data_IF_942719629869
#
_entry.id   IF_942719629869
#
_cell.length_a   1.000
_cell.length_b   1.000
_cell.length_c   1.000
_cell.angle_alpha   90.00
_cell.angle_beta   90.00
_cell.angle_gamma   90.00
#
_symmetry.space_group_name_H-M   'P 1'
#
loop_
_entity.id
_entity.type
_entity.pdbx_description
1 polymer ?
#
# COMPACT_ATOMS: atom_id res chain seq x y z
N UNK A 1 -31.69 -38.11 -21.93
CA UNK A 1 -31.75 -38.18 -20.57
C UNK A 1 -31.11 -36.87 -19.92
N UNK A 2 -31.86 -36.06 -19.23
CA UNK A 2 -31.62 -34.10 -19.31
C UNK A 2 -29.97 -34.23 -18.18
N UNK A 3 -29.06 -33.51 -18.74
CA UNK A 3 -27.96 -33.13 -18.38
C UNK A 3 -28.46 -32.14 -17.48
N UNK A 4 -28.34 -32.27 -16.47
CA UNK A 4 -28.31 -31.11 -14.89
C UNK A 4 -27.32 -30.34 -15.11
N UNK A 5 -27.48 -29.17 -15.50
CA UNK A 5 -26.17 -28.11 -15.33
C UNK A 5 -25.69 -27.88 -14.09
N UNK A 6 -24.53 -28.12 -14.19
CA UNK A 6 -23.75 -27.76 -13.08
C UNK A 6 -24.41 -26.75 -11.97
N UNK A 7 -24.41 -27.31 -10.56
CA UNK A 7 -24.92 -26.56 -9.45
C UNK A 7 -24.29 -25.62 -8.95
N UNK A 8 -23.94 -24.23 -9.58
CA UNK A 8 -23.05 -23.71 -9.18
C UNK A 8 -23.29 -22.98 -7.63
N UNK A 9 -22.27 -23.58 -7.17
CA UNK A 9 -22.38 -23.47 -5.83
C UNK A 9 -22.81 -22.26 -5.08
N UNK A 10 -23.74 -21.87 -4.70
CA UNK A 10 -23.99 -20.62 -3.92
C UNK A 10 -23.46 -20.54 -2.76
N UNK A 11 -22.88 -19.27 -2.84
CA UNK A 11 -22.26 -19.03 -0.95
C UNK A 11 -22.92 -19.48 -0.12
N UNK A 12 -21.78 -19.01 0.85
CA UNK A 12 -22.33 -19.24 2.71
C UNK A 12 -23.45 -18.40 2.99
N UNK A 13 -23.43 -17.27 2.55
CA UNK A 13 -24.12 -16.04 2.95
C UNK A 13 -25.31 -16.29 2.14
N UNK A 14 -24.95 -16.52 0.89
CA UNK A 14 -26.55 -16.69 -0.25
C UNK A 14 -27.53 -17.81 0.29
N UNK A 15 -27.10 -19.02 1.10
CA UNK A 15 -27.50 -19.99 1.55
C UNK A 15 -28.06 -19.34 3.12
N UNK A 16 -27.65 -18.57 3.81
CA UNK A 16 -27.95 -17.82 5.17
C UNK A 16 -29.00 -16.70 4.72
N UNK A 17 -29.02 -16.45 4.01
CA UNK A 17 -30.58 -15.17 3.41
C UNK A 17 -31.23 -15.73 2.84
N UNK A 18 -31.20 -17.03 2.30
CA UNK A 18 -32.38 -17.66 2.28
C UNK A 18 -32.96 -18.55 3.20
N UNK A 19 -32.24 -19.18 4.17
CA UNK A 19 -32.72 -19.50 5.59
C UNK A 19 -33.55 -18.91 6.40
N UNK A 20 -33.19 -17.25 6.28
CA UNK A 20 -33.94 -16.11 7.00
C UNK A 20 -35.10 -15.85 6.08
N UNK A 21 -34.91 -16.36 4.93
CA UNK A 21 -36.53 -16.04 3.67
C UNK A 21 -36.25 -15.07 3.43
N UNK A 22 -35.34 -14.19 3.21
CA UNK A 22 -35.12 -12.56 2.89
C UNK A 22 -34.43 -12.93 1.03
N UNK A 23 -34.65 -14.32 0.83
CA UNK A 23 -34.49 -14.41 -0.49
C UNK A 23 -34.93 -15.76 -1.21
N UNK A 24 -35.31 -15.58 -2.33
CA UNK A 24 -35.65 -16.90 -2.28
C UNK A 24 -34.50 -17.75 -3.22
N UNK A 25 -34.64 -18.82 -3.80
CA UNK A 25 -33.41 -19.82 -4.50
C UNK A 25 -33.67 -19.18 -5.88
N UNK A 26 -34.81 -18.88 -6.29
CA UNK A 26 -34.74 -18.46 -7.67
C UNK A 26 -33.59 -17.22 -7.84
N UNK A 27 -33.60 -15.89 -6.90
CA UNK A 27 -33.61 -14.74 -7.00
C UNK A 27 -31.95 -14.88 -6.87
N UNK A 28 -31.57 -15.93 -5.72
CA UNK A 28 -30.01 -15.93 -5.32
C UNK A 28 -29.24 -16.26 -6.35
N UNK A 29 -30.03 -17.41 -6.91
CA UNK A 29 -28.96 -17.47 -8.34
C UNK A 29 -29.12 -17.20 -8.84
N UNK A 30 -29.82 -16.33 -9.68
CA UNK A 30 -30.27 -14.83 -10.39
C UNK A 30 -29.01 -14.02 -10.22
N UNK A 31 -28.77 -13.48 -9.16
CA UNK A 31 -27.80 -12.67 -8.34
C UNK A 31 -26.11 -13.27 -8.52
N UNK A 32 -25.94 -14.61 -7.85
CA UNK A 32 -24.82 -15.18 -8.24
C UNK A 32 -24.61 -15.36 -9.72
N UNK A 33 -24.86 -15.62 -11.01
CA UNK A 33 -24.94 -15.70 -11.78
C UNK A 33 -24.37 -14.25 -12.76
N UNK A 34 -25.30 -13.16 -12.44
CA UNK A 34 -24.80 -11.99 -12.37
C UNK A 34 -23.76 -11.48 -11.54
N UNK A 35 -23.55 -11.99 -10.33
CA UNK A 35 -21.96 -11.61 -10.16
C UNK A 35 -20.91 -12.30 -10.71
N UNK A 36 -21.01 -13.20 -11.01
CA UNK A 36 -20.03 -14.48 -12.08
C UNK A 36 -19.54 -13.48 -13.28
N UNK A 37 -20.69 -13.42 -13.56
CA UNK A 37 -20.81 -12.78 -15.21
C UNK A 37 -19.89 -10.94 -15.40
N UNK A 38 -19.82 -10.70 -14.14
CA UNK A 38 -19.32 -9.24 -13.98
C UNK A 38 -17.84 -9.35 -12.82
N UNK A 39 -17.77 -10.39 -12.40
CA UNK A 39 -16.46 -10.71 -11.71
C UNK A 39 -16.32 -10.13 -10.75
N UNK A 40 -17.87 -10.17 -9.92
CA UNK A 40 -17.74 -8.98 -8.53
C UNK A 40 -18.66 -9.89 -7.54
N UNK A 41 -18.34 -9.41 -6.44
CA UNK A 41 -18.62 -10.11 -5.22
C UNK A 41 -20.19 -10.01 -5.09
N UNK A 42 -21.04 -11.55 -4.71
CA UNK A 42 -22.58 -11.55 -4.57
C UNK A 42 -23.02 -10.14 -3.92
N UNK A 43 -22.45 -10.08 -2.84
CA UNK A 43 -23.12 -8.76 -1.70
C UNK A 43 -23.28 -7.52 -2.73
N UNK A 44 -22.33 -7.34 -3.18
CA UNK A 44 -22.25 -5.82 -3.88
C UNK A 44 -23.49 -5.35 -4.64
N UNK A 45 -23.26 -7.22 -5.55
CA UNK A 45 -24.76 -7.11 -6.71
C UNK A 45 -25.34 -7.38 -6.08
N UNK A 46 -26.00 -7.91 -4.93
CA UNK A 46 -27.26 -7.67 -4.26
C UNK A 46 -27.90 -6.45 -3.12
N UNK A 47 -26.49 -5.90 -3.05
CA UNK A 47 -27.05 -4.32 -2.79
C UNK A 47 -27.44 -3.85 -3.98
N UNK A 48 -26.53 -3.86 -5.04
CA UNK A 48 -27.17 -2.95 -6.02
C UNK A 48 -28.52 -3.50 -6.76
N UNK A 49 -29.25 -4.55 -6.30
CA UNK A 49 -30.08 -5.02 -6.87
C UNK A 49 -31.69 -4.45 -6.15
N UNK A 50 -30.98 -3.44 -4.75
CA UNK A 50 -31.56 -2.73 -4.28
C UNK A 50 -33.35 -3.33 -2.94
N UNK A 51 -32.92 -4.69 -3.50
CA UNK A 51 -33.59 -5.39 -2.81
C UNK A 51 -33.66 -6.08 -1.41
N UNK A 52 -32.30 -5.89 -0.80
CA UNK A 52 -31.96 -5.98 0.44
C UNK A 52 -31.13 -4.79 0.71
N UNK A 53 -31.07 -3.92 2.54
CA UNK A 53 -30.40 -3.06 3.02
C UNK A 53 -28.82 -3.64 2.88
N UNK A 54 -28.26 -3.08 2.87
CA UNK A 54 -26.48 -3.25 3.38
C UNK A 54 -27.06 -4.06 5.39
N UNK A 55 -27.20 -3.15 5.68
CA UNK A 55 -27.80 -3.38 7.69
C UNK A 55 -28.16 -4.15 7.67
N UNK A 56 -29.16 -4.98 6.78
CA UNK A 56 -30.18 -6.17 7.10
C UNK A 56 -29.16 -7.44 6.67
N UNK A 57 -28.57 -6.98 5.53
CA UNK A 57 -27.24 -7.99 5.08
C UNK A 57 -26.15 -8.51 6.06
N UNK A 58 -25.75 -7.23 6.62
CA UNK A 58 -24.60 -7.68 7.81
C UNK A 58 -24.86 -7.74 9.17
N UNK A 59 -26.09 -7.36 9.68
CA UNK A 59 -26.73 -7.65 10.69
C UNK A 59 -26.84 -9.91 10.71
N UNK A 60 -28.26 -9.90 9.84
CA UNK A 60 -28.62 -11.41 9.71
C UNK A 60 -27.09 -12.13 9.18
N UNK A 61 -26.31 -11.79 9.21
CA UNK A 61 -24.75 -12.13 8.89
C UNK A 61 -24.36 -12.43 9.70
N UNK A 62 -23.85 -11.62 10.42
CA UNK A 62 -23.42 -11.31 11.97
C UNK A 62 -23.86 -11.75 12.86
N UNK A 63 -25.40 -12.61 12.90
CA UNK A 63 -25.74 -13.51 13.71
C UNK A 63 -25.69 -14.69 13.77
N UNK A 64 -25.85 -15.02 11.88
CA UNK A 64 -25.81 -16.49 11.78
C UNK A 64 -24.08 -16.82 11.96
N UNK A 65 -23.29 -16.10 11.85
CA UNK A 65 -21.89 -16.64 12.15
C UNK A 65 -21.32 -16.07 13.49
N UNK A 66 -22.00 -15.51 14.09
CA UNK A 66 -21.50 -15.41 15.10
C UNK A 66 -20.41 -14.51 15.73
N UNK A 67 -20.35 -13.62 14.79
CA UNK A 67 -19.36 -12.36 14.60
C UNK A 67 -20.12 -11.30 15.11
N UNK A 68 -19.34 -10.03 15.93
CA UNK A 68 -19.44 -8.87 15.96
C UNK A 68 -19.66 -7.71 15.12
N UNK A 69 -21.10 -7.57 14.81
CA UNK A 69 -21.38 -6.09 13.86
C UNK A 69 -21.00 -4.81 14.59
N UNK A 70 -20.22 -4.00 13.56
CA UNK A 70 -20.10 -2.72 13.64
C UNK A 70 -20.10 -1.63 12.68
N UNK A 71 -20.51 -0.50 13.30
CA UNK A 71 -21.06 0.49 11.96
C UNK A 71 -19.68 1.45 11.97
N UNK A 72 -19.55 1.40 10.45
CA UNK A 72 -17.82 2.04 10.03
C UNK A 72 -18.07 3.65 10.40
N UNK A 73 -19.53 3.74 10.48
CA UNK A 73 -19.47 5.45 10.23
C UNK A 73 -18.84 5.82 11.91
N UNK A 74 -19.00 5.03 12.83
CA UNK A 74 -18.96 6.02 14.13
C UNK A 74 -17.42 5.56 14.39
N UNK A 75 -16.54 5.07 13.23
CA UNK A 75 -14.82 4.49 13.22
C UNK A 75 -13.97 5.92 13.14
N UNK A 76 -13.14 6.25 14.26
CA UNK A 76 -12.19 7.45 13.63
C UNK A 76 -10.87 6.67 13.30
N UNK A 77 -10.78 7.29 12.28
CA UNK A 77 -9.75 6.88 10.88
C UNK A 77 -8.36 7.04 11.84
N UNK A 78 -8.01 8.03 13.04
CA UNK A 78 -6.65 7.64 13.64
C UNK A 78 -6.42 6.60 14.11
N UNK A 79 -7.22 5.93 14.37
CA UNK A 79 -7.11 4.45 15.33
C UNK A 79 -6.61 3.22 13.99
N UNK A 80 -6.22 3.92 12.95
CA UNK A 80 -6.05 2.71 11.54
C UNK A 80 -4.44 2.31 12.16
N UNK A 81 -4.54 0.54 11.89
CA UNK A 81 -3.21 0.33 12.77
C UNK A 81 -1.92 1.05 10.85
N UNK A 82 -0.92 1.11 11.72
CA UNK A 82 0.34 1.06 11.19
C UNK A 82 0.29 0.71 9.77
N UNK A 83 0.90 -0.98 10.12
CA UNK A 83 0.72 -1.84 8.76
C UNK A 83 -0.52 -1.91 8.11
N UNK A 84 -0.35 -1.72 7.10
CA UNK A 84 -1.84 -1.98 6.34
C UNK A 84 -1.57 -3.15 5.28
N UNK A 85 -2.80 -3.61 4.97
CA UNK A 85 -3.12 -4.78 4.24
C UNK A 85 -2.94 -4.56 2.89
N UNK A 86 -2.55 -4.94 2.00
CA UNK A 86 -2.17 -5.10 0.54
C UNK A 86 -3.74 -4.36 -0.30
N UNK A 87 -3.67 -2.95 -0.64
CA UNK A 87 -4.56 -2.54 -1.62
C UNK A 87 -5.47 -3.45 -2.69
N UNK A 88 -4.77 -4.54 -3.56
CA UNK A 88 -5.38 -5.69 -4.05
C UNK A 88 -5.90 -6.77 -3.05
N UNK A 89 -5.49 -7.14 -1.74
CA UNK A 89 -6.13 -8.01 -0.91
C UNK A 89 -7.78 -7.22 -0.51
N UNK A 90 -7.32 -5.82 0.16
CA UNK A 90 -8.62 -5.06 0.12
C UNK A 90 -9.89 -4.71 -0.76
N UNK A 91 -9.57 -4.43 -2.29
CA UNK A 91 -10.54 -4.56 -2.97
C UNK A 91 -10.67 -5.78 -3.16
N UNK A 92 -10.44 -6.84 -3.76
CA UNK A 92 -10.70 -7.95 -4.01
C UNK A 92 -11.62 -9.02 -2.82
N UNK A 93 -11.49 -8.51 -1.86
CA UNK A 93 -12.00 -9.50 -0.68
C UNK A 93 -12.81 -8.63 0.32
N UNK A 94 -12.64 -7.69 -0.27
CA UNK A 94 -13.46 -6.53 1.05
C UNK A 94 -13.03 -6.69 2.65
N UNK A 95 -11.87 -6.80 2.66
CA UNK A 95 -11.53 -6.35 4.05
C UNK A 95 -10.64 -5.08 4.46
N UNK A 96 -10.52 -5.01 5.77
CA UNK A 96 -9.72 -3.48 6.05
C UNK A 96 -9.48 -3.82 7.40
N UNK A 97 -8.71 -3.39 7.25
CA UNK A 97 -7.98 -3.53 8.97
C UNK A 97 -8.52 -2.29 9.83
N UNK A 98 -9.00 -2.65 11.04
CA UNK A 98 -9.47 -1.84 11.64
C UNK A 98 -8.36 -0.99 13.19
N UNK A 99 -7.98 -2.13 14.03
CA UNK A 99 -6.93 -1.71 14.78
C UNK A 99 -6.29 -3.06 15.47
N UNK A 100 -5.22 -2.79 15.58
CA UNK A 100 -4.09 -4.42 16.08
C UNK A 100 -4.55 -4.01 18.43
N UNK A 101 -4.92 -5.14 18.66
CA UNK A 101 -4.06 -4.87 20.14
C UNK A 101 -3.74 -6.15 20.79
N UNK A 102 -2.89 -6.65 21.68
CA UNK A 102 -2.56 -7.38 22.18
C UNK A 102 -2.10 -8.31 20.99
N UNK A 103 -1.75 -8.40 20.12
CA UNK A 103 -1.10 -8.98 18.82
C UNK A 103 -2.58 -9.67 18.01
N UNK A 104 -3.24 -9.36 18.35
CA UNK A 104 -4.77 -9.46 17.63
C UNK A 104 -5.51 -8.57 16.81
N UNK A 105 -5.39 -8.42 15.28
CA UNK A 105 -6.03 -7.45 14.50
C UNK A 105 -7.26 -7.53 14.11
N UNK A 106 -7.81 -6.60 14.35
CA UNK A 106 -9.62 -6.60 13.87
C UNK A 106 -9.87 -6.19 12.91
N UNK A 107 -10.13 -7.22 12.30
CA UNK A 107 -11.13 -7.00 10.94
C UNK A 107 -12.31 -6.98 10.54
N UNK A 108 -12.48 -5.90 9.61
CA UNK A 108 -13.57 -5.31 9.07
C UNK A 108 -13.67 -6.09 7.59
N UNK A 109 -14.88 -7.12 7.73
CA UNK A 109 -15.07 -7.94 6.24
C UNK A 109 -16.95 -7.68 6.33
N UNK A 110 -17.00 -7.78 4.64
CA UNK A 110 -18.18 -7.78 4.29
C UNK A 110 -19.05 -9.14 4.47
N UNK A 111 -18.10 -10.13 3.82
CA UNK A 111 -18.68 -11.61 3.94
C UNK A 111 -17.66 -12.61 4.88
N UNK A 112 -18.12 -12.86 6.48
CA UNK A 112 -17.89 -13.65 6.96
C UNK A 112 -17.74 -15.36 6.31
N UNK A 113 -18.05 -15.68 5.30
CA UNK A 113 -17.94 -16.89 4.53
C UNK A 113 -16.17 -16.96 3.58
N UNK A 114 -16.22 -16.27 3.69
CA UNK A 114 -14.96 -16.21 2.97
C UNK A 114 -14.05 -16.49 3.78
N UNK A 115 -13.41 -17.40 3.74
CA UNK A 115 -11.97 -18.05 4.94
C UNK A 115 -11.08 -18.08 4.23
N UNK A 116 -10.36 -18.08 3.04
CA UNK A 116 -9.80 -18.07 2.45
C UNK A 116 -9.25 -16.27 2.72
N UNK A 117 -10.03 -15.57 2.47
CA UNK A 117 -9.52 -14.34 2.67
C UNK A 117 -8.92 -13.91 4.14
N UNK A 118 -9.41 -14.42 5.11
CA UNK A 118 -9.26 -14.36 6.13
C UNK A 118 -7.88 -14.79 6.66
N UNK A 119 -7.05 -16.20 5.93
CA UNK A 119 -6.47 -17.03 5.89
C UNK A 119 -5.15 -16.04 5.40
N UNK A 120 -5.48 -15.53 3.73
CA UNK A 120 -4.44 -14.48 3.18
C UNK A 120 -4.14 -13.45 4.03
N UNK A 121 -4.81 -12.76 4.47
CA UNK A 121 -4.66 -11.62 5.23
C UNK A 121 -4.03 -11.61 6.68
N UNK A 122 -4.19 -13.21 7.13
CA UNK A 122 -3.54 -13.69 8.69
C UNK A 122 -2.17 -14.07 8.19
N UNK A 123 -2.08 -14.65 7.13
CA UNK A 123 -0.72 -15.12 6.69
C UNK A 123 0.45 -13.86 6.41
N UNK A 124 -0.65 -12.55 5.51
CA UNK A 124 0.12 -11.38 5.47
C UNK A 124 0.73 -10.42 6.86
N UNK A 125 -0.21 -10.35 8.03
CA UNK A 125 -0.36 -9.47 8.67
C UNK A 125 0.54 -10.32 9.95
N UNK A 126 0.70 -11.51 10.37
CA UNK A 126 1.42 -12.63 10.93
C UNK A 126 1.00 -12.70 12.68
N UNK A 127 -0.35 -12.33 12.82
CA UNK A 127 -1.13 -12.19 13.65
C UNK A 127 -2.57 -12.73 14.32
N UNK A 128 -3.01 -12.81 15.21
CA UNK A 128 -4.69 -13.62 15.35
C UNK A 128 -5.66 -12.52 14.73
N UNK A 129 -6.50 -13.11 14.02
CA UNK A 129 -7.58 -12.08 13.11
C UNK A 129 -8.66 -12.39 14.24
N UNK A 130 -9.17 -11.37 14.54
CA UNK A 130 -10.63 -11.40 14.97
C UNK A 130 -11.68 -10.70 13.80
N UNK A 131 -12.71 -11.38 13.40
CA UNK A 131 -13.48 -10.47 11.81
C UNK A 131 -14.53 -9.99 13.07
N UNK A 132 -14.85 -8.90 11.76
CA UNK A 132 -15.81 -7.48 12.54
C UNK A 132 -16.73 -7.54 11.15
N UNK A 133 -18.29 -7.82 11.75
CA UNK A 133 -19.13 -8.02 10.50
C UNK A 133 -19.37 -6.39 10.01
N UNK A 134 -19.44 -5.95 9.04
CA UNK A 134 -19.76 -4.76 8.72
C UNK A 134 -20.57 -4.28 7.53
N UNK A 135 -21.17 -3.79 7.18
CA UNK A 135 -21.79 -2.94 6.33
C UNK A 135 -21.15 -3.01 4.28
N UNK A 136 -21.00 -3.50 3.56
CA UNK A 136 -20.56 -3.94 2.33
C UNK A 136 -20.40 -2.38 1.69
N UNK A 137 -21.59 -1.40 1.36
CA UNK A 137 -21.65 0.24 0.93
C UNK A 137 -20.50 0.54 1.61
N UNK A 138 -20.64 0.75 3.19
CA UNK A 138 -19.85 1.62 3.83
C UNK A 138 -18.34 1.34 3.43
N UNK A 139 -18.19 -0.48 3.47
CA UNK A 139 -17.17 -0.84 3.79
C UNK A 139 -16.14 -0.92 2.42
N UNK A 140 -17.43 -0.18 1.41
CA UNK A 140 -16.12 -0.28 -0.20
C UNK A 140 -16.04 1.35 -0.07
N UNK A 141 -16.69 2.46 0.29
CA UNK A 141 -17.07 3.80 0.54
C UNK A 141 -15.03 3.66 1.74
N UNK A 142 -15.04 3.04 2.94
CA UNK A 142 -14.17 3.53 3.46
C UNK A 142 -12.83 3.09 2.32
N UNK A 143 -12.78 1.42 1.99
CA UNK A 143 -11.83 0.88 1.05
C UNK A 143 -10.73 2.06 -0.21
N UNK A 144 -12.38 2.47 -0.70
CA UNK A 144 -12.44 3.63 -1.82
C UNK A 144 -11.67 4.64 -1.17
N UNK A 145 -11.91 5.02 -0.28
CA UNK A 145 -11.54 7.16 0.32
C UNK A 145 -10.21 6.12 1.16
N UNK A 146 -9.82 5.02 1.67
CA UNK A 146 -8.47 4.90 2.14
C UNK A 146 -7.49 4.68 0.70
N UNK A 147 -8.04 4.29 -0.05
CA UNK A 147 -7.30 4.11 -1.32
C UNK A 147 -7.08 5.91 -2.15
N UNK A 148 -8.48 6.33 -1.45
CA UNK A 148 -8.39 7.61 -2.12
C UNK A 148 -7.28 8.17 -1.38
N UNK A 149 -7.26 7.97 -0.22
CA UNK A 149 -6.43 9.13 1.07
C UNK A 149 -5.39 8.37 0.73
N UNK A 150 -4.51 7.33 0.17
CA UNK A 150 -2.98 6.70 -0.04
C UNK A 150 -3.02 7.71 -1.48
N UNK A 151 -3.94 7.66 -2.50
CA UNK A 151 -4.17 7.92 -3.96
C UNK A 151 -4.38 9.67 -4.03
N UNK A 152 -4.79 10.43 -3.21
CA UNK A 152 -4.62 11.85 -2.70
C UNK A 152 -3.24 12.41 -1.98
N UNK A 153 -2.76 11.30 -1.58
CA UNK A 153 -1.78 11.34 -1.05
C UNK A 153 -0.11 11.10 -1.95
N UNK A 154 -0.95 10.28 -3.16
CA UNK A 154 -0.92 9.98 -4.64
C UNK A 154 -0.88 11.09 -5.45
N UNK A 155 -2.22 11.87 -5.26
CA UNK A 155 -2.50 12.61 -6.17
C UNK A 155 -2.71 14.09 -5.98
N UNK A 156 -2.49 14.53 -4.95
CA UNK A 156 -1.79 15.75 -4.22
C UNK A 156 -0.42 15.77 -4.34
N UNK A 157 0.20 14.63 -4.55
CA UNK A 157 1.56 14.38 -5.04
C UNK A 157 1.41 13.87 -7.13
N UNK A 158 0.18 14.22 -7.33
CA UNK A 158 0.06 14.25 -9.28
C UNK A 158 -0.53 15.62 -9.70
N UNK A 159 -1.45 16.39 -8.97
CA UNK A 159 -1.62 17.71 -9.44
C UNK A 159 -0.42 19.06 -9.19
N UNK A 160 0.89 18.65 -8.71
CA UNK A 160 2.04 19.32 -9.08
C UNK A 160 2.62 18.44 -9.89
N UNK A 161 2.42 17.47 -11.23
CA UNK A 161 2.77 17.13 -12.05
C UNK A 161 3.23 17.88 -13.04
N UNK A 162 3.94 19.39 -12.57
CA UNK A 162 4.28 19.61 -14.07
C UNK A 162 5.88 19.41 -13.85
N UNK A 163 5.84 17.86 -15.12
CA UNK A 163 6.91 17.73 -16.02
C UNK A 163 8.16 17.84 -14.89
N UNK A 164 8.65 17.48 -14.04
CA UNK A 164 9.64 16.98 -13.36
C UNK A 164 10.67 16.00 -14.70
N UNK A 165 11.33 16.61 -15.86
CA UNK A 165 12.19 16.41 -16.19
C UNK A 165 13.26 15.45 -16.07
N UNK A 166 13.90 14.84 -15.72
CA UNK A 166 15.46 14.12 -15.37
C UNK A 166 15.45 14.06 -16.43
N UNK A 167 16.06 14.65 -17.47
CA UNK A 167 16.96 14.33 -19.04
C UNK A 167 16.88 14.89 -19.72
N UNK A 168 18.16 16.04 -19.76
CA UNK A 168 18.22 16.70 -20.88
C UNK A 168 18.36 18.30 -20.97
N UNK A 169 19.82 18.82 -21.31
CA UNK A 169 20.89 18.73 -22.42
C UNK A 169 21.76 19.28 -22.08
N UNK A 170 22.88 18.02 -23.12
CA UNK A 170 24.31 19.13 -22.56
C UNK A 170 25.33 17.59 -22.20
N UNK A 171 25.39 16.38 -22.23
CA UNK A 171 26.59 15.96 -22.01
C UNK A 171 26.77 14.60 -23.23
N UNK A 172 27.23 14.55 -24.49
CA UNK A 172 27.44 13.92 -25.54
C UNK A 172 27.36 12.42 -24.86
N UNK A 173 26.92 11.92 -26.05
CA UNK A 173 26.81 10.03 -25.83
C UNK A 173 28.42 9.72 -26.23
N UNK A 174 28.95 9.09 -25.00
CA UNK A 174 29.78 7.58 -25.16
C UNK A 174 29.01 6.59 -24.36
N UNK A 175 29.01 5.58 -25.10
CA UNK A 175 28.24 4.22 -24.93
C UNK A 175 29.04 3.71 -23.23
N UNK A 176 28.12 3.15 -22.59
CA UNK A 176 28.30 2.42 -21.52
C UNK A 176 26.88 1.61 -21.18
N UNK A 177 26.58 0.39 -21.70
CA UNK A 177 25.99 -0.61 -21.40
C UNK A 177 24.20 -0.26 -20.75
N UNK A 178 23.57 -0.46 -21.75
CA UNK A 178 22.12 -0.94 -22.17
C UNK A 178 22.11 -2.46 -21.21
N UNK A 179 21.70 -2.45 -20.42
CA UNK A 179 20.89 -3.25 -19.04
C UNK A 179 20.65 -3.16 -18.12
N UNK A 180 19.60 -3.17 -17.66
CA UNK A 180 18.37 -3.05 -16.45
C UNK A 180 17.30 -2.62 -16.48
N UNK A 181 16.54 -1.64 -17.14
CA UNK A 181 15.66 -0.96 -17.12
C UNK A 181 14.39 -1.03 -16.27
N UNK A 182 13.95 -2.53 -16.30
CA UNK A 182 12.57 -3.21 -16.07
C UNK A 182 12.39 -3.21 -14.38
N UNK A 183 13.42 -3.11 -13.46
CA UNK A 183 13.04 -3.33 -12.50
C UNK A 183 13.65 -2.79 -11.29
N UNK A 184 14.02 -1.18 -11.76
CA UNK A 184 14.10 -0.08 -10.86
C UNK A 184 13.57 0.46 -10.78
N UNK A 185 12.37 1.48 -11.12
CA UNK A 185 10.40 1.71 -11.01
C UNK A 185 10.67 2.11 -9.57
N UNK A 186 10.30 0.57 -8.53
CA UNK A 186 9.77 1.10 -7.52
C UNK A 186 11.15 1.93 -6.71
N UNK A 187 12.56 1.72 -6.68
CA UNK A 187 13.49 2.53 -5.67
C UNK A 187 13.73 3.22 -6.28
N UNK A 188 13.31 3.58 -7.51
CA UNK A 188 13.52 5.48 -7.95
C UNK A 188 12.49 5.90 -7.41
N UNK A 189 10.65 5.68 -7.30
CA UNK A 189 9.88 6.12 -6.91
C UNK A 189 10.19 6.43 -5.30
N UNK A 190 10.87 5.41 -4.63
CA UNK A 190 11.13 5.47 -3.22
C UNK A 190 11.98 6.49 -3.16
N UNK A 191 13.47 6.50 -3.14
CA UNK A 191 14.05 7.60 -3.15
C UNK A 191 13.72 8.59 -3.64
N UNK A 192 12.97 9.45 -4.32
CA UNK A 192 11.99 10.48 -5.18
C UNK A 192 11.19 11.44 -4.15
N UNK A 193 10.85 10.12 -3.62
CA UNK A 193 9.47 10.19 -2.51
C UNK A 193 10.44 10.84 -1.14
N UNK A 194 11.26 10.01 -0.60
CA UNK A 194 12.48 10.62 0.51
C UNK A 194 12.81 11.57 0.26
N UNK A 195 13.49 12.18 -1.07
CA UNK A 195 14.22 13.60 -1.10
C UNK A 195 13.14 14.61 -0.69
N UNK A 196 11.75 14.55 -1.16
CA UNK A 196 10.50 15.86 -1.12
C UNK A 196 10.23 15.41 0.42
N UNK A 197 9.80 14.27 1.05
CA UNK A 197 9.38 14.26 2.32
C UNK A 197 10.32 14.96 3.18
N UNK A 198 11.87 14.78 2.98
CA UNK A 198 12.49 15.75 3.68
C UNK A 198 12.73 17.27 3.92
N UNK A 199 12.39 17.34 2.18
CA UNK A 199 12.68 18.81 2.12
C UNK A 199 10.98 19.44 2.77
N UNK A 200 10.11 18.63 2.89
CA UNK A 200 8.65 18.93 3.25
C UNK A 200 8.67 18.90 4.51
N UNK A 201 9.70 18.51 5.30
CA UNK A 201 9.89 18.27 6.42
C UNK A 201 10.73 19.35 7.10
N UNK A 202 11.89 20.36 6.35
CA UNK A 202 12.69 21.03 6.75
C UNK A 202 13.91 20.58 7.43
N UNK A 203 14.39 19.12 6.76
CA UNK A 203 15.52 18.35 7.29
C UNK A 203 16.64 18.93 6.61
N UNK A 204 17.37 18.97 7.34
CA UNK A 204 19.30 19.29 7.10
C UNK A 204 20.13 18.38 6.36
N UNK A 205 20.00 17.65 6.84
CA UNK A 205 20.49 15.71 6.27
C UNK A 205 19.45 14.47 6.23
N UNK A 206 19.91 13.50 5.40
CA UNK A 206 19.29 12.29 5.08
C UNK A 206 20.30 11.29 5.70
N UNK A 207 20.09 10.46 6.37
CA UNK A 207 20.73 9.37 6.59
C UNK A 207 20.08 7.87 6.33
N UNK A 208 20.96 7.66 5.38
CA UNK A 208 20.73 5.99 5.03
C UNK A 208 21.47 4.69 5.55
N UNK A 209 21.34 4.27 6.44
CA UNK A 209 22.11 2.69 7.36
C UNK A 209 21.47 2.02 7.41
N UNK A 210 22.75 0.80 6.61
CA UNK A 210 22.39 -0.43 7.03
C UNK A 210 23.26 -1.02 8.15
N UNK A 211 22.36 -1.84 8.68
CA UNK A 211 22.97 -2.56 9.76
C UNK A 211 22.70 -4.23 9.66
N UNK A 212 22.95 -5.21 10.41
CA UNK A 212 23.13 -6.39 9.92
C UNK A 212 21.60 -6.97 9.60
N UNK A 213 20.81 -6.68 10.33
CA UNK A 213 19.64 -7.44 10.57
C UNK A 213 18.32 -6.38 9.99
N UNK A 214 18.63 -4.98 9.36
CA UNK A 214 17.70 -4.07 9.41
C UNK A 214 18.49 -2.76 8.61
N UNK A 215 17.38 -2.39 7.91
CA UNK A 215 17.86 -1.09 7.28
C UNK A 215 17.09 0.27 7.42
N UNK A 216 17.76 1.15 7.86
CA UNK A 216 16.83 2.28 8.21
C UNK A 216 16.98 3.65 7.82
N UNK A 217 16.12 4.17 7.52
CA UNK A 217 16.25 5.57 6.97
C UNK A 217 15.95 6.57 7.75
N UNK A 218 17.31 7.82 8.38
CA UNK A 218 16.27 8.88 9.34
C UNK A 218 17.03 9.78 8.62
N UNK A 219 16.10 11.11 9.13
CA UNK A 219 16.47 12.66 9.11
C UNK A 219 16.66 13.16 10.08
N UNK A 220 17.73 14.11 9.77
CA UNK A 220 17.89 15.29 10.81
C UNK A 220 16.83 16.44 10.72
N UNK A 221 16.00 16.51 11.48
CA UNK A 221 15.08 18.13 11.66
C UNK A 221 15.33 18.40 12.95
N UNK A 222 15.63 19.92 12.31
CA UNK A 222 15.80 20.52 13.65
C UNK A 222 17.21 20.31 14.65
N UNK A 223 17.92 19.78 14.08
CA UNK A 223 19.17 19.29 14.40
C UNK A 223 19.10 17.60 15.21
N UNK A 224 18.01 17.33 15.23
CA UNK A 224 17.37 16.14 15.95
C UNK A 224 17.62 15.08 15.08
N UNK A 225 17.92 13.78 15.09
CA UNK A 225 17.55 12.46 14.72
C UNK A 225 16.62 12.18 14.72
N UNK A 226 15.23 11.88 13.63
CA UNK A 226 14.18 11.31 13.62
C UNK A 226 14.06 9.65 12.94
N UNK A 227 13.64 8.78 13.09
CA UNK A 227 13.79 7.11 12.08
C UNK A 227 12.28 7.81 11.50
N UNK A 228 12.21 7.49 10.36
CA UNK A 228 11.67 7.93 9.01
C UNK A 228 10.67 6.14 9.14
N UNK A 229 11.33 5.76 8.61
CA UNK A 229 11.27 4.27 8.14
C UNK A 229 12.48 3.09 7.64
N UNK A 230 11.53 2.05 7.85
CA UNK A 230 12.57 0.79 7.78
C UNK A 230 12.01 -0.21 6.64
N UNK A 231 12.93 0.14 5.31
CA UNK A 231 12.70 -0.61 4.49
C UNK A 231 13.32 -2.28 4.33
N UNK A 232 12.83 -2.82 3.78
CA UNK A 232 13.16 -3.97 3.68
C UNK A 232 15.30 -4.13 3.25
N UNK A 233 15.50 -4.99 3.83
CA UNK A 233 17.08 -4.94 3.81
C UNK A 233 17.69 -5.34 2.28
N UNK A 234 16.64 -6.12 1.21
CA UNK A 234 17.18 -6.31 0.12
C UNK A 234 17.02 -4.88 -0.64
N UNK A 235 16.56 -4.06 -0.44
CA UNK A 235 16.61 -2.78 -1.36
C UNK A 235 18.02 -1.72 -0.97
N UNK A 236 19.34 -2.13 -0.15
CA UNK A 236 19.57 -1.49 0.33
C UNK A 236 20.91 -1.12 -0.49
N UNK A 237 21.12 -1.92 -1.76
CA UNK A 237 22.43 -1.88 -2.81
C UNK A 237 22.02 -0.94 -3.83
N UNK A 238 20.53 -1.52 -4.15
CA UNK A 238 19.57 -0.85 -5.46
C UNK A 238 19.74 0.57 -5.21
N UNK A 239 19.23 0.98 -3.98
CA UNK A 239 19.49 2.36 -3.46
C UNK A 239 20.77 2.80 -3.27
N UNK A 240 22.04 2.02 -2.86
CA UNK A 240 23.17 2.98 -3.09
C UNK A 240 23.27 2.84 -4.31
N UNK A 241 23.21 1.97 -5.09
CA UNK A 241 23.66 1.90 -6.59
C UNK A 241 23.09 3.53 -7.14
N UNK A 242 21.60 3.34 -6.84
CA UNK A 242 20.96 4.26 -7.60
C UNK A 242 21.33 5.92 -7.16
N UNK A 243 21.70 6.29 -5.77
CA UNK A 243 22.55 7.06 -5.41
C UNK A 243 23.46 7.72 -5.95
N UNK A 244 24.13 7.03 -5.89
CA UNK A 244 25.70 6.90 -6.67
C UNK A 244 25.42 7.75 -8.30
N UNK A 245 24.57 6.61 -8.94
CA UNK A 245 24.01 6.78 -10.21
C UNK A 245 24.01 8.92 -10.56
N UNK A 246 22.71 9.52 -9.46
CA UNK A 246 22.40 10.36 -9.70
C UNK A 246 23.09 11.63 -8.69
N UNK A 247 24.16 11.27 -8.36
CA UNK A 247 25.33 11.65 -7.62
C UNK A 247 26.93 11.85 -8.82
N UNK A 248 26.84 11.34 -9.42
CA UNK A 248 28.09 10.95 -10.48
C UNK A 248 28.85 10.49 -9.70
N UNK A 249 28.67 8.93 -9.23
CA UNK A 249 29.80 8.42 -8.48
C UNK A 249 30.21 7.08 -9.06
N UNK A 250 31.11 6.83 -8.84
CA UNK A 250 31.79 5.07 -9.61
C UNK A 250 30.88 4.16 -8.48
N UNK A 251 29.48 3.48 -9.42
CA UNK A 251 28.81 2.49 -8.53
C UNK A 251 29.26 1.05 -8.64
N UNK A 252 30.75 1.08 -9.16
CA UNK A 252 31.22 -0.14 -9.46
C UNK A 252 32.33 -0.68 -7.98
N UNK A 253 32.67 0.68 -7.65
CA UNK A 253 33.52 0.97 -6.19
C UNK A 253 32.57 1.34 -4.72
N UNK A 254 32.86 0.60 -3.83
CA UNK A 254 32.41 0.33 -2.39
C UNK A 254 33.30 -0.29 -1.60
N UNK A 255 34.21 0.07 -1.95
CA UNK A 255 35.19 -0.08 -0.36
C UNK A 255 36.05 0.84 -0.30
N UNK A 256 36.01 2.17 -1.02
CA UNK A 256 36.23 3.51 -0.37
C UNK A 256 35.34 4.94 -0.44
N UNK A 257 35.53 5.47 0.41
CA UNK A 257 34.40 6.65 0.54
C UNK A 257 33.98 7.62 -0.34
N UNK A 258 33.21 7.93 -1.00
CA UNK A 258 33.20 8.47 -1.60
C UNK A 258 31.99 9.50 -1.57
N UNK A 259 32.70 10.97 -2.67
CA UNK A 259 31.74 12.61 -2.49
C UNK A 259 31.02 12.64 -3.42
N UNK A 260 29.67 12.98 -3.59
CA UNK A 260 29.13 13.67 -4.84
C UNK A 260 28.27 14.56 -4.54
N UNK A 261 27.85 15.00 -5.73
CA UNK A 261 26.29 16.40 -5.88
C UNK A 261 25.40 15.92 -6.58
N UNK A 262 24.24 15.93 -6.19
CA UNK A 262 23.20 16.45 -7.18
C UNK A 262 22.67 17.54 -7.00
N UNK A 263 21.64 17.69 -8.02
CA UNK A 263 20.54 19.06 -8.00
C UNK A 263 19.00 18.41 -8.08
N UNK A 264 18.38 18.82 -7.17
CA UNK A 264 16.79 18.81 -7.17
C UNK A 264 16.01 19.40 -8.29
N UNK A 265 15.09 19.52 -9.08
CA UNK A 265 14.67 20.82 -9.52
C UNK A 265 13.38 20.44 -8.78
N UNK A 266 13.13 21.36 -8.22
CA UNK A 266 11.79 21.57 -7.46
C UNK A 266 10.23 22.12 -8.48
N UNK A 267 10.75 23.17 -9.13
CA UNK A 267 9.63 23.79 -9.66
C UNK A 267 11.03 24.49 -11.11
N UNK A 268 10.05 25.21 -11.62
CA UNK A 268 11.07 26.15 -12.50
C UNK A 268 11.61 27.03 -11.80
N UNK A 269 11.67 27.78 -10.69
CA UNK A 269 12.12 28.88 -9.99
C UNK A 269 13.06 28.00 -8.76
N UNK A 270 13.05 26.32 -8.20
CA UNK A 270 13.28 26.32 -7.15
C UNK A 270 14.30 25.21 -7.32
N UNK A 271 15.53 25.31 -7.09
CA UNK A 271 17.06 24.04 -7.24
C UNK A 271 17.40 23.97 -5.90
N UNK A 272 16.93 22.63 -5.25
CA UNK A 272 18.40 22.42 -4.33
C UNK A 272 18.99 21.34 -4.53
N UNK A 273 20.32 22.16 -3.95
CA UNK A 273 21.49 21.27 -4.14
C UNK A 273 21.68 20.57 -3.09
N UNK A 274 21.90 19.03 -3.52
CA UNK A 274 22.46 17.90 -1.68
C UNK A 274 24.25 17.62 -2.25
N UNK A 275 24.29 17.52 -1.35
CA UNK A 275 25.64 17.06 -1.35
C UNK A 275 25.92 15.98 -0.56
N UNK A 276 26.29 14.77 -1.22
CA UNK A 276 26.09 13.30 -0.98
C UNK A 276 27.51 12.43 -0.83
N UNK A 277 27.58 11.95 0.26
CA UNK A 277 28.99 11.34 0.98
C UNK A 277 28.25 9.87 1.07
N UNK A 278 29.30 8.79 0.40
CA UNK A 278 29.25 7.12 0.81
C UNK A 278 30.06 6.78 1.84
N UNK A 279 30.00 5.92 2.68
CA UNK A 279 30.97 5.67 3.69
C UNK A 279 30.86 4.05 3.50
N UNK A 280 31.85 3.06 3.51
CA UNK A 280 32.17 1.52 3.49
C UNK A 280 31.70 1.19 4.68
N UNK A 281 30.69 0.08 4.93
CA UNK A 281 30.66 -0.75 6.28
C UNK A 281 30.57 -2.05 6.09
N UNK A 282 30.59 -2.80 6.90
CA UNK A 282 30.52 -4.27 6.69
C UNK A 282 29.29 -5.08 5.84
N UNK A 283 28.12 -4.25 6.23
CA UNK A 283 26.84 -4.54 5.96
C UNK A 283 26.55 -3.67 4.46
N UNK A 284 27.17 -3.13 3.81
CA UNK A 284 27.08 -2.13 2.80
C UNK A 284 27.34 -0.58 3.12
N UNK A 285 26.70 -0.12 2.31
CA UNK A 285 27.40 1.02 2.21
C UNK A 285 26.59 1.90 3.14
N UNK A 286 26.86 3.30 4.16
CA UNK A 286 25.72 4.45 4.82
C UNK A 286 26.13 5.62 4.04
N UNK A 287 25.27 5.84 4.03
CA UNK A 287 24.82 7.24 2.77
C UNK A 287 24.70 8.53 3.73
N UNK A 288 24.78 9.47 3.28
CA UNK A 288 24.38 10.99 4.09
C UNK A 288 24.13 11.76 2.57
N UNK A 289 23.07 12.52 2.99
CA UNK A 289 22.56 13.08 2.37
C UNK A 289 22.36 14.59 2.75
N UNK A 290 23.45 15.41 2.77
CA UNK A 290 22.94 17.39 3.25
C UNK A 290 22.26 18.08 2.19
N UNK A 291 21.12 18.31 2.59
CA UNK A 291 20.61 19.35 2.03
C UNK A 291 20.82 20.78 1.90
N UNK A 292 21.74 21.21 0.77
CA UNK A 292 22.12 22.68 0.55
C UNK A 292 20.86 23.73 0.54
N UNK A 293 20.02 24.52 1.05
CA UNK A 293 19.55 25.54 0.56
C UNK A 293 20.13 26.23 0.26
N UNK A 294 19.88 27.06 -1.49
CA UNK A 294 20.25 28.66 -1.26
C UNK A 294 19.40 29.57 -0.59
#
# INVERSE_FOLDING_TARGET
>A
MSTVAPANKLSGLARTLIQEKLLSEVEANAIQAQANAASSLFITRLIQSKKLSALVIAETSAKAFGFPYFNLDAFNPDYLPPKKIDEKLMLSNRVLALQVRNNVLYVAISDPTNLHALDSVQFQMGMSLSPVVVEDDKLGRWIDKLIEASDTSMKSLDLGNDDYDLGGDDIEQEDVAQTQEVDDAPVVKFLNKMLLDAINMGASDLHFEPYEKFYRVRYRVDGILREITQPPLAIKDKLASRIKVISSMDISEKRIPQDGRMKLVLSKTRTIDFRVSTLPLINGEKIVMRILDP
#
